data_IF_976811119583
#
_entry.id   IF_976811119583
#
_cell.length_a   1.000
_cell.length_b   1.000
_cell.length_c   1.000
_cell.angle_alpha   90.00
_cell.angle_beta   90.00
_cell.angle_gamma   90.00
#
_symmetry.space_group_name_H-M   'P 1'
#
loop_
_entity.id
_entity.type
_entity.pdbx_description
1 polymer ?
#
# COMPACT_ATOMS: atom_id res chain seq x y z
N UNK A 1 15.40 -1.78 -20.80
CA UNK A 1 14.04 -0.95 -20.00
C UNK A 1 13.08 -2.31 -20.14
N UNK A 2 12.73 -2.52 -21.34
CA UNK A 2 11.53 -3.06 -21.21
C UNK A 2 11.02 -4.65 -20.93
N UNK A 3 12.55 -5.43 -20.37
CA UNK A 3 12.55 -6.94 -19.79
C UNK A 3 11.97 -6.82 -18.52
N UNK A 4 12.61 -5.68 -18.19
CA UNK A 4 12.38 -5.11 -16.07
C UNK A 4 10.80 -5.53 -16.09
N UNK A 5 9.98 -4.31 -17.10
CA UNK A 5 8.70 -4.53 -16.94
C UNK A 5 7.92 -5.54 -17.19
N UNK A 6 8.46 -6.21 -18.12
CA UNK A 6 7.63 -7.82 -18.18
C UNK A 6 7.65 -8.36 -17.15
N UNK A 7 8.79 -8.41 -16.13
CA UNK A 7 9.21 -9.23 -14.96
C UNK A 7 7.45 -9.06 -13.98
N UNK A 8 8.38 -7.41 -13.76
CA UNK A 8 7.18 -6.44 -12.65
C UNK A 8 6.42 -5.32 -12.93
N UNK A 9 5.55 -5.58 -13.70
CA UNK A 9 4.23 -4.60 -14.84
C UNK A 9 3.95 -4.16 -13.85
N UNK A 10 3.16 -4.92 -12.35
CA UNK A 10 2.31 -4.06 -11.78
C UNK A 10 2.76 -3.39 -10.50
N UNK A 11 3.92 -3.55 -10.48
CA UNK A 11 4.50 -2.64 -9.43
C UNK A 11 5.75 -1.72 -10.43
N UNK A 12 5.43 -1.80 -11.16
CA UNK A 12 6.12 -0.56 -12.41
C UNK A 12 5.37 0.19 -12.15
N UNK A 13 4.04 0.37 -12.51
CA UNK A 13 3.11 1.09 -12.52
C UNK A 13 2.49 1.67 -11.42
N UNK A 14 2.60 0.92 -10.23
CA UNK A 14 2.93 1.71 -8.79
C UNK A 14 3.81 2.59 -8.11
N UNK A 15 4.42 2.48 -8.76
CA UNK A 15 6.20 2.82 -8.96
C UNK A 15 5.92 4.53 -9.45
N UNK A 16 5.59 4.31 -10.46
CA UNK A 16 5.14 5.84 -11.69
C UNK A 16 4.31 6.77 -10.85
N UNK A 17 3.16 5.72 -10.42
CA UNK A 17 2.18 6.67 -9.57
C UNK A 17 2.52 7.33 -8.40
N UNK A 18 3.78 6.38 -7.65
CA UNK A 18 4.53 7.27 -6.28
C UNK A 18 5.22 8.68 -7.15
N UNK A 19 6.19 8.24 -8.33
CA UNK A 19 6.87 9.16 -8.84
C UNK A 19 6.13 10.56 -8.69
N UNK A 20 4.97 10.70 -10.05
CA UNK A 20 4.19 11.16 -10.26
C UNK A 20 3.43 12.47 -9.05
N UNK A 21 3.29 11.84 -8.05
CA UNK A 21 2.88 12.72 -6.58
C UNK A 21 3.54 13.06 -5.98
N UNK A 22 4.69 12.50 -6.25
CA UNK A 22 6.17 13.89 -5.72
C UNK A 22 6.55 11.98 -4.61
N UNK A 23 5.87 10.96 -4.18
CA UNK A 23 6.24 10.68 -3.20
C UNK A 23 7.38 9.12 -3.88
N UNK A 24 8.38 8.41 -2.47
CA UNK A 24 9.28 7.71 -3.11
C UNK A 24 8.25 6.01 -2.80
N UNK A 25 8.50 5.53 -3.73
CA UNK A 25 7.68 4.08 -4.25
C UNK A 25 7.70 3.13 -3.01
N UNK A 26 8.88 3.06 -2.31
CA UNK A 26 9.62 2.36 -1.52
C UNK A 26 8.96 1.95 -0.23
N UNK A 27 8.54 3.61 0.45
CA UNK A 27 8.21 4.12 0.97
C UNK A 27 6.83 4.45 1.46
N UNK A 28 6.04 4.76 -0.03
CA UNK A 28 4.67 4.86 0.22
C UNK A 28 3.77 3.61 -0.27
N UNK A 29 2.20 3.58 0.59
CA UNK A 29 1.57 2.69 0.50
C UNK A 29 0.89 2.87 -0.36
N UNK A 30 0.86 2.30 -1.33
CA UNK A 30 -0.44 2.90 -3.15
C UNK A 30 -0.65 1.57 -3.10
N UNK A 31 -1.86 1.62 -3.72
CA UNK A 31 -2.84 0.61 -4.60
C UNK A 31 -2.79 1.13 -5.91
N UNK A 32 -2.77 0.92 -7.49
CA UNK A 32 -3.48 1.40 -8.51
C UNK A 32 -4.84 0.67 -8.97
N UNK A 33 -5.95 1.00 -9.10
CA UNK A 33 -7.31 -0.05 -8.78
C UNK A 33 -8.26 1.25 -10.22
N UNK A 34 -8.56 -0.20 -10.43
CA UNK A 34 -10.16 0.59 -11.03
C UNK A 34 -10.67 1.47 -11.37
N UNK A 35 -11.36 2.22 -12.18
CA UNK A 35 -12.50 3.31 -11.93
C UNK A 35 -13.77 2.73 -10.97
N UNK A 36 -13.53 1.41 -11.19
CA UNK A 36 -14.98 1.03 -10.33
C UNK A 36 -14.97 0.71 -8.90
N UNK A 37 -13.90 0.50 -8.73
CA UNK A 37 -13.10 0.67 -7.26
C UNK A 37 -14.09 0.02 -5.91
N UNK A 38 -14.73 -1.32 -6.59
CA UNK A 38 -15.43 -1.78 -5.26
C UNK A 38 -14.23 -2.75 -4.87
N UNK A 39 -14.94 -3.10 -3.19
CA UNK A 39 -14.40 -3.86 -2.77
C UNK A 39 -13.87 -5.63 -3.37
N UNK A 40 -14.51 -5.72 -4.68
CA UNK A 40 -14.39 -7.44 -5.40
C UNK A 40 -13.31 -7.06 -6.01
N UNK A 41 -12.62 -5.70 -6.65
CA UNK A 41 -12.04 -4.96 -7.85
C UNK A 41 -10.52 -5.70 -7.64
N UNK A 42 -10.12 -6.15 -8.39
CA UNK A 42 -8.50 -6.68 -8.56
C UNK A 42 -8.00 -5.59 -8.18
N UNK A 43 -6.43 -5.29 -7.68
CA UNK A 43 -5.91 -4.17 -7.93
C UNK A 43 -4.94 -4.25 -9.46
N UNK A 44 -4.80 -3.16 -9.91
CA UNK A 44 -3.80 -3.58 -11.10
C UNK A 44 -2.70 -3.18 -10.39
N UNK A 45 -2.07 -2.66 -9.41
CA UNK A 45 -0.45 -2.55 -8.92
C UNK A 45 -0.65 -2.65 -7.62
N UNK A 46 0.30 -3.17 -6.71
CA UNK A 46 0.70 -2.54 -5.32
C UNK A 46 1.71 -2.23 -4.98
N UNK A 47 2.27 -1.15 -4.08
CA UNK A 47 3.47 -0.55 -3.74
C UNK A 47 4.21 -1.67 -3.69
N UNK A 48 5.71 -1.48 -3.72
CA UNK A 48 6.83 -2.05 -3.03
C UNK A 48 6.47 -1.91 -1.40
N UNK A 49 6.23 -1.16 -1.00
CA UNK A 49 6.14 -0.78 0.55
C UNK A 49 5.06 -1.81 1.25
N UNK A 50 3.58 -1.52 0.65
CA UNK A 50 2.23 -2.75 0.78
C UNK A 50 2.59 -4.42 0.58
N UNK A 51 3.63 -4.87 -0.57
CA UNK A 51 4.05 -6.56 -0.89
C UNK A 51 4.67 -6.39 0.55
N UNK A 52 5.52 -5.98 1.61
CA UNK A 52 6.32 -6.38 3.13
C UNK A 52 5.01 -7.01 4.17
N UNK A 53 4.00 -6.27 3.95
CA UNK A 53 2.68 -7.02 4.48
C UNK A 53 2.26 -8.06 4.34
N UNK A 54 2.55 -9.01 3.26
CA UNK A 54 2.01 -9.93 2.38
C UNK A 54 1.21 -9.80 1.41
N UNK A 55 1.13 -8.74 0.90
CA UNK A 55 -0.49 -8.35 0.36
C UNK A 55 -0.03 -8.86 -1.63
N UNK A 56 -0.48 -9.55 -2.02
CA UNK A 56 -0.11 -9.42 -3.43
C UNK A 56 -0.79 -9.21 -4.46
N UNK A 57 0.49 -8.89 -5.58
CA UNK A 57 0.09 -7.61 -6.69
C UNK A 57 -1.10 -8.20 -7.22
N UNK A 58 -1.73 -9.10 -6.80
CA UNK A 58 -2.91 -9.41 -7.54
C UNK A 58 -4.39 -9.28 -6.58
N UNK A 59 -3.69 -9.17 -5.43
CA UNK A 59 -5.21 -9.14 -4.43
C UNK A 59 -6.43 -8.06 -5.17
N UNK A 60 -7.50 -8.65 -4.18
CA UNK A 60 -8.63 -7.94 -4.99
C UNK A 60 -8.40 -6.41 -3.21
N UNK A 61 -9.21 -5.27 -3.62
CA UNK A 61 -9.43 -4.26 -2.81
C UNK A 61 -9.80 -4.82 -1.09
N UNK A 62 -10.80 -5.41 -1.30
CA UNK A 62 -10.76 -6.11 0.28
C UNK A 62 -10.12 -7.19 1.00
N UNK A 63 -9.31 -7.70 0.18
CA UNK A 63 -8.00 -8.34 0.67
C UNK A 63 -7.03 -7.45 1.40
N UNK A 64 -6.69 -6.72 0.81
CA UNK A 64 -6.14 -5.21 1.13
C UNK A 64 -6.72 -4.94 2.15
N UNK A 65 -7.60 -4.50 2.62
CA UNK A 65 -8.48 -4.44 3.57
C UNK A 65 -8.02 -5.06 4.73
N UNK A 66 -8.17 -6.05 4.77
CA UNK A 66 -8.27 -7.23 5.66
C UNK A 66 -7.17 -7.31 5.98
N UNK A 67 -5.45 -7.08 5.59
CA UNK A 67 -4.72 -7.66 5.76
C UNK A 67 -4.43 -6.14 6.42
N UNK A 68 -4.21 -5.02 6.14
CA UNK A 68 -4.03 -3.98 6.49
C UNK A 68 -4.80 -3.61 7.65
N UNK A 69 -5.82 -3.88 7.85
CA UNK A 69 -6.63 -3.88 9.36
C UNK A 69 -5.91 -4.79 10.57
N UNK A 70 -5.82 -6.27 9.64
CA UNK A 70 -4.92 -6.83 10.84
C UNK A 70 -3.64 -6.49 11.40
N UNK A 71 -2.93 -5.79 10.27
CA UNK A 71 -1.53 -4.98 11.08
C UNK A 71 -1.90 -3.59 11.96
N UNK A 72 -2.63 -3.13 11.86
CA UNK A 72 -2.90 -2.04 12.49
C UNK A 72 -3.53 -2.76 14.22
N UNK A 73 -4.18 -3.81 14.05
CA UNK A 73 -4.74 -4.46 14.90
C UNK A 73 -2.96 -5.20 15.73
N UNK A 74 -2.34 -5.05 15.17
CA UNK A 74 -1.09 -5.68 16.06
C UNK A 74 -0.53 -4.66 16.58
N UNK A 75 -0.47 -3.36 16.01
CA UNK A 75 0.37 -2.37 16.50
C UNK A 75 -0.75 -1.68 17.50
N UNK A 76 -1.81 -1.67 17.02
CA UNK A 76 -2.75 -1.10 18.31
C UNK A 76 -2.59 -1.94 20.03
N UNK A 77 -1.67 -3.25 19.84
CA UNK A 77 -1.98 -3.96 20.56
C UNK A 77 -0.35 -3.51 21.13
N UNK A 78 0.44 -2.83 20.75
CA UNK A 78 1.57 -2.31 21.01
C UNK A 78 1.70 -1.15 21.51
N UNK A 79 1.16 -0.09 20.70
CA UNK A 79 0.96 1.48 21.35
C UNK A 79 -0.25 1.85 21.75
N UNK A 80 -1.53 0.44 22.16
CA UNK A 80 -2.42 1.25 22.87
C UNK A 80 -3.62 2.26 22.70
N UNK A 81 -2.87 3.04 21.50
CA UNK A 81 -3.71 4.31 21.18
C UNK A 81 -3.19 4.80 19.47
N UNK A 82 -3.92 5.20 18.81
CA UNK A 82 -3.65 6.11 17.34
C UNK A 82 -3.70 7.57 17.60
N UNK A 83 -3.01 8.33 17.28
CA UNK A 83 -3.16 9.58 17.50
C UNK A 83 -2.85 10.33 15.65
N UNK A 84 -3.19 9.57 14.93
CA UNK A 84 -3.06 9.73 13.70
C UNK A 84 -2.74 8.51 12.64
N UNK A 85 -2.76 8.92 11.11
CA UNK A 85 -2.35 7.50 10.51
C UNK A 85 -1.27 8.05 9.22
N UNK A 86 -0.77 7.50 8.73
CA UNK A 86 0.21 7.85 7.52
C UNK A 86 0.48 6.95 6.66
N UNK A 87 0.13 7.06 5.30
CA UNK A 87 1.06 6.13 3.86
C UNK A 87 2.38 5.76 3.69
N UNK A 88 3.12 6.75 4.75
CA UNK A 88 5.07 6.69 4.52
C UNK A 88 5.29 5.55 5.38
N UNK A 89 5.69 4.52 4.98
CA UNK A 89 6.84 3.61 6.11
C UNK A 89 7.73 4.34 6.81
N UNK A 90 8.21 5.54 6.50
CA UNK A 90 9.38 6.13 7.30
C UNK A 90 8.69 6.27 8.35
N UNK A 91 7.47 7.35 8.23
CA UNK A 91 6.96 7.97 9.66
C UNK A 91 6.12 6.94 10.53
N UNK A 92 5.77 5.66 9.75
CA UNK A 92 5.29 4.73 10.13
C UNK A 92 6.22 4.04 11.66
N UNK A 93 7.47 4.09 11.02
CA UNK A 93 8.43 3.17 11.86
C UNK A 93 9.00 4.05 12.88
N UNK A 94 8.77 6.04 12.82
CA UNK A 94 9.06 6.68 13.94
C UNK A 94 8.28 6.91 14.41
N UNK A 95 6.72 6.36 14.31
CA UNK A 95 5.82 6.64 15.34
C UNK A 95 4.95 6.02 15.51
N UNK A 96 4.92 4.65 16.58
CA UNK A 96 4.24 3.80 17.24
C UNK A 96 2.55 4.05 16.72
N UNK A 97 2.50 5.54 17.47
CA UNK A 97 0.99 5.94 17.39
C UNK A 97 0.54 5.97 15.91
N UNK A 98 0.91 5.65 14.82
CA UNK A 98 0.29 5.41 13.73
C UNK A 98 -0.22 4.86 13.30
N UNK A 99 -1.41 4.99 12.96
CA UNK A 99 -2.28 3.85 11.96
C UNK A 99 -1.73 3.70 11.02
N UNK A 100 -1.85 2.58 10.12
CA UNK A 100 -1.28 2.19 8.37
C UNK A 100 -2.51 2.24 7.67
N UNK A 101 -1.82 3.58 6.97
CA UNK A 101 -2.93 4.07 6.01
C UNK A 101 -2.51 3.70 4.47
N UNK A 102 -3.23 4.16 3.61
CA UNK A 102 -2.87 3.72 1.82
C UNK A 102 -3.73 4.33 0.43
N UNK A 103 -2.98 5.01 -0.31
CA UNK A 103 -3.45 5.37 -0.78
C UNK A 103 -4.19 4.28 -2.18
N UNK A 104 -5.18 5.10 -2.79
CA UNK A 104 -5.90 4.68 -3.85
C UNK A 104 -5.93 5.36 -5.31
N UNK A 105 -5.08 5.22 -5.97
CA UNK A 105 -4.72 5.79 -7.67
C UNK A 105 -6.13 5.13 -8.42
N UNK A 106 -6.52 5.77 -9.60
CA UNK A 106 -7.21 5.28 -10.50
C UNK A 106 -6.70 5.68 -12.00
#
# INVERSE_FOLDING_TARGET
MGIFLAIDLKSFYASVECIEKGYDPLDTNLVVADASRTEKTICLAVSPSLKKYGISGRARLFEVIQIINRENNKRLKESHYFNGESCLESKLQKNKHLKIAYEIAT
#
